data_IF_542642680817
#
_entry.id   IF_542642680817
#
_cell.length_a   1.000
_cell.length_b   1.000
_cell.length_c   1.000
_cell.angle_alpha   90.00
_cell.angle_beta   90.00
_cell.angle_gamma   90.00
#
_symmetry.space_group_name_H-M   'P 1'
#
loop_
_entity.id
_entity.type
_entity.pdbx_description
1 polymer ?
#
# COMPACT_ATOMS: atom_id res chain seq x y z
N UNK A 1 15.13 -44.61 -61.84
CA UNK A 1 13.87 -46.01 -62.31
C UNK A 1 12.89 -45.49 -61.56
N UNK A 2 11.89 -44.54 -61.88
CA UNK A 2 10.36 -44.77 -62.06
C UNK A 2 9.63 -44.82 -60.60
N UNK A 3 9.16 -43.85 -59.89
CA UNK A 3 7.61 -43.63 -60.45
C UNK A 3 6.66 -44.64 -59.39
N UNK A 4 5.81 -44.46 -58.67
CA UNK A 4 4.66 -43.07 -58.98
C UNK A 4 4.12 -43.31 -57.26
N UNK A 5 2.98 -42.74 -56.61
CA UNK A 5 1.95 -41.29 -56.80
C UNK A 5 1.42 -41.05 -55.19
N UNK A 6 1.12 -39.89 -55.65
CA UNK A 6 0.31 -38.59 -55.70
C UNK A 6 -1.00 -39.21 -55.18
N UNK A 7 -1.42 -38.26 -54.25
CA UNK A 7 -2.93 -37.25 -54.26
C UNK A 7 -2.84 -36.74 -52.99
N UNK A 8 -3.12 -35.68 -52.33
CA UNK A 8 -3.89 -34.01 -53.28
C UNK A 8 -5.14 -33.83 -52.77
N UNK A 9 -4.59 -32.02 -52.32
CA UNK A 9 -5.77 -31.17 -51.92
C UNK A 9 -6.70 -31.24 -51.37
N UNK A 10 -7.45 -29.95 -50.38
CA UNK A 10 -7.04 -28.40 -50.78
C UNK A 10 -7.68 -28.24 -49.70
N UNK A 11 -6.95 -26.70 -49.63
CA UNK A 11 -8.20 -25.90 -48.16
C UNK A 11 -9.13 -25.29 -48.64
N UNK A 12 -9.88 -24.61 -48.33
CA UNK A 12 -11.08 -23.54 -48.71
C UNK A 12 -10.87 -22.08 -48.22
N UNK A 13 -11.41 -21.26 -48.78
CA UNK A 13 -10.88 -20.29 -48.97
C UNK A 13 -11.78 -18.75 -48.95
N UNK A 14 -11.48 -17.54 -48.73
CA UNK A 14 -11.89 -16.62 -47.61
C UNK A 14 -13.02 -16.15 -48.60
N UNK A 15 -14.18 -15.85 -48.31
CA UNK A 15 -15.14 -15.46 -48.81
C UNK A 15 -15.43 -13.77 -48.38
N UNK A 16 -16.05 -13.04 -48.93
CA UNK A 16 -16.58 -11.53 -48.72
C UNK A 16 -18.18 -11.61 -49.05
N UNK A 17 -18.72 -10.38 -48.00
CA UNK A 17 -19.54 -9.68 -48.40
C UNK A 17 -21.26 -9.61 -48.81
N UNK A 18 -22.24 -9.87 -47.64
CA UNK A 18 -23.07 -9.58 -48.38
C UNK A 18 -24.33 -9.01 -47.04
N UNK A 19 -25.26 -7.86 -47.55
CA UNK A 19 -26.12 -7.03 -46.58
C UNK A 19 -27.35 -7.89 -46.77
N UNK A 20 -27.92 -7.66 -46.31
CA UNK A 20 -29.62 -7.28 -45.98
C UNK A 20 -29.91 -6.93 -44.77
N UNK A 21 -30.80 -5.47 -44.92
CA UNK A 21 -31.78 -4.99 -44.37
C UNK A 21 -32.77 -5.75 -43.27
N UNK A 22 -32.68 -5.22 -42.30
CA UNK A 22 -34.40 -5.63 -41.93
C UNK A 22 -34.69 -4.25 -41.06
N UNK A 23 -35.69 -3.92 -41.19
CA UNK A 23 -36.35 -2.80 -40.61
C UNK A 23 -37.19 -2.73 -39.42
N UNK A 24 -36.92 -2.47 -38.20
CA UNK A 24 -37.27 -2.88 -37.28
C UNK A 24 -37.87 -1.56 -36.34
N UNK A 25 -38.52 -0.67 -36.41
CA UNK A 25 -39.48 0.37 -36.01
C UNK A 25 -38.78 0.94 -34.72
N UNK A 26 -38.95 2.37 -34.20
CA UNK A 26 -38.67 3.19 -33.67
C UNK A 26 -39.81 2.87 -32.68
N UNK A 27 -39.03 2.48 -31.26
CA UNK A 27 -39.88 2.51 -29.87
C UNK A 27 -38.88 3.87 -28.95
N UNK A 28 -39.18 5.34 -28.85
CA UNK A 28 -38.41 5.93 -28.00
C UNK A 28 -38.74 6.22 -26.50
N UNK A 29 -37.84 5.57 -26.38
CA UNK A 29 -37.71 5.34 -24.82
C UNK A 29 -36.71 6.16 -24.58
N UNK A 30 -37.22 7.05 -23.63
CA UNK A 30 -36.39 8.46 -23.12
C UNK A 30 -35.14 8.43 -22.54
N UNK A 31 -34.13 8.86 -23.09
CA UNK A 31 -32.42 9.03 -22.96
C UNK A 31 -32.83 9.87 -21.54
N UNK A 32 -33.33 9.09 -20.94
CA UNK A 32 -32.92 10.53 -19.18
C UNK A 32 -31.11 10.57 -19.71
N UNK A 33 -30.91 11.91 -19.68
CA UNK A 33 -29.84 12.29 -19.25
C UNK A 33 -28.98 12.19 -17.84
N UNK A 34 -28.34 11.49 -17.22
CA UNK A 34 -27.68 11.19 -16.28
C UNK A 34 -27.34 12.49 -15.65
N UNK A 35 -27.84 13.77 -15.62
CA UNK A 35 -27.19 15.11 -14.78
C UNK A 35 -26.49 14.49 -14.28
N UNK A 36 -25.19 14.34 -13.95
CA UNK A 36 -23.97 13.51 -13.53
C UNK A 36 -24.02 14.87 -12.26
N UNK A 37 -24.72 15.82 -10.85
CA UNK A 37 -24.19 16.44 -10.34
C UNK A 37 -22.51 16.37 -9.96
N UNK A 38 -21.80 17.43 -10.67
CA UNK A 38 -20.41 16.88 -10.87
C UNK A 38 -20.20 17.90 -9.72
N UNK A 39 -20.09 16.64 -8.40
CA UNK A 39 -19.21 16.70 -7.04
C UNK A 39 -17.85 17.14 -7.26
N UNK A 40 -17.43 18.62 -6.54
CA UNK A 40 -15.87 19.01 -6.70
C UNK A 40 -15.28 18.18 -5.20
N UNK A 41 -13.82 17.93 -5.35
CA UNK A 41 -13.02 17.55 -4.44
C UNK A 41 -11.67 18.69 -4.14
N UNK A 42 -11.11 18.88 -3.00
CA UNK A 42 -9.94 19.43 -3.03
C UNK A 42 -8.95 18.91 -1.99
N UNK A 43 -8.17 18.52 -3.42
CA UNK A 43 -7.18 17.37 -2.98
C UNK A 43 -5.50 18.42 -2.66
N UNK A 44 -4.99 18.39 -1.73
CA UNK A 44 -3.92 18.43 -1.30
C UNK A 44 -2.64 17.85 -1.26
N UNK A 45 -1.91 17.89 -2.19
CA UNK A 45 -0.66 17.09 -2.30
C UNK A 45 0.54 17.93 -1.75
N UNK A 46 1.33 17.23 -1.34
CA UNK A 46 3.01 17.46 -0.29
C UNK A 46 3.64 17.25 -1.66
N UNK A 47 3.89 18.80 -2.19
CA UNK A 47 5.00 18.38 -3.09
C UNK A 47 6.57 18.56 -2.59
N UNK A 48 6.90 17.79 -3.23
CA UNK A 48 9.14 17.26 -2.80
C UNK A 48 9.70 17.68 -4.36
N UNK A 49 10.57 18.92 -4.61
CA UNK A 49 11.22 18.53 -4.85
C UNK A 49 13.12 18.22 -4.52
N UNK A 50 13.98 16.97 -4.70
CA UNK A 50 15.33 17.43 -4.09
C UNK A 50 16.18 18.11 -4.86
N UNK A 51 17.23 18.45 -4.18
CA UNK A 51 17.81 19.17 -4.47
C UNK A 51 19.02 18.72 -5.54
N UNK A 52 19.21 18.69 -6.24
CA UNK A 52 20.58 18.33 -7.36
C UNK A 52 21.75 18.17 -6.78
N UNK A 53 23.03 17.02 -6.15
CA UNK A 53 23.70 16.84 -6.08
C UNK A 53 24.78 17.64 -6.75
N UNK A 54 25.14 18.42 -6.45
CA UNK A 54 26.42 19.04 -7.33
C UNK A 54 27.55 17.77 -7.58
N UNK A 55 27.54 17.80 -9.00
CA UNK A 55 28.75 16.92 -9.32
C UNK A 55 30.39 17.35 -9.15
N UNK A 56 30.70 16.42 -8.28
CA UNK A 56 32.29 16.74 -7.66
C UNK A 56 32.74 17.33 -6.05
N UNK A 57 31.45 17.25 -5.39
CA UNK A 57 32.36 16.74 -4.17
C UNK A 57 32.34 15.27 -3.92
N UNK A 58 33.40 14.91 -4.09
CA UNK A 58 33.82 13.57 -2.98
C UNK A 58 33.54 14.13 -1.64
N UNK A 59 33.16 13.66 -0.95
CA UNK A 59 33.56 13.51 0.46
C UNK A 59 35.08 13.56 0.61
N UNK A 60 35.11 14.56 1.26
CA UNK A 60 36.64 15.50 1.44
C UNK A 60 37.22 14.54 2.81
N UNK A 61 36.27 13.31 3.82
CA UNK A 61 36.49 12.99 4.99
C UNK A 61 36.66 11.27 4.38
N UNK A 62 37.68 10.73 3.88
CA UNK A 62 37.49 9.04 3.75
C UNK A 62 37.23 8.46 5.17
N UNK A 63 36.91 8.99 6.47
CA UNK A 63 36.81 8.38 7.67
C UNK A 63 35.29 8.89 8.08
N UNK A 64 35.08 9.52 7.15
CA UNK A 64 32.93 9.85 7.26
C UNK A 64 32.51 8.77 6.76
N UNK A 65 32.66 7.60 6.42
CA UNK A 65 32.56 6.34 5.59
C UNK A 65 32.80 5.51 6.59
N UNK A 66 32.79 5.59 7.49
CA UNK A 66 33.89 4.18 8.35
C UNK A 66 32.61 3.65 9.14
N UNK A 67 32.41 2.61 8.99
CA UNK A 67 31.39 1.78 10.54
C UNK A 67 30.62 2.35 11.30
N UNK A 68 29.27 2.25 10.76
CA UNK A 68 28.05 2.06 11.55
C UNK A 68 27.89 0.74 10.78
N UNK A 69 27.55 -0.94 11.41
CA UNK A 69 26.91 -2.06 10.86
C UNK A 69 25.46 -1.58 9.86
N UNK A 70 25.24 -0.49 10.50
CA UNK A 70 23.67 -0.13 10.71
C UNK A 70 23.42 0.64 9.33
N UNK A 71 24.37 1.20 8.09
CA UNK A 71 24.33 1.90 6.95
C UNK A 71 24.35 3.76 7.70
N UNK A 72 25.15 4.01 6.68
CA UNK A 72 24.98 5.50 6.40
C UNK A 72 23.16 5.92 6.64
N UNK A 73 22.62 6.76 8.18
CA UNK A 73 21.67 7.53 8.11
C UNK A 73 21.36 8.29 7.06
N UNK A 74 20.09 7.90 5.89
CA UNK A 74 20.18 8.74 4.66
C UNK A 74 20.27 10.43 5.76
N UNK A 75 20.55 11.52 5.51
CA UNK A 75 20.63 12.62 6.45
C UNK A 75 19.57 13.20 5.66
N UNK A 76 18.49 13.94 6.50
CA UNK A 76 16.84 14.21 5.55
C UNK A 76 17.39 14.90 4.66
N UNK A 77 17.07 14.54 3.50
CA UNK A 77 16.54 14.90 2.17
C UNK A 77 15.93 16.33 1.94
N UNK A 78 17.78 16.93 1.36
CA UNK A 78 17.25 18.53 1.17
C UNK A 78 16.95 18.25 -0.36
N UNK A 79 15.85 19.51 0.12
CA UNK A 79 14.77 20.17 -0.80
C UNK A 79 13.97 20.48 -0.90
N UNK A 80 13.07 21.40 -1.55
CA UNK A 80 11.97 22.05 -1.62
C UNK A 80 10.52 21.83 -1.41
N UNK A 81 10.06 21.56 -0.47
CA UNK A 81 8.91 21.41 0.30
C UNK A 81 7.82 22.25 -0.08
N UNK A 82 6.70 21.75 -0.64
CA UNK A 82 5.69 23.28 -0.23
C UNK A 82 4.67 22.25 -0.51
N UNK A 83 2.97 22.97 -0.33
CA UNK A 83 1.66 22.00 -0.19
C UNK A 83 1.02 22.72 -1.58
N UNK A 84 0.46 21.79 -2.47
CA UNK A 84 -0.29 22.38 -3.57
C UNK A 84 -1.51 21.95 -3.57
N UNK A 85 -2.61 22.64 -3.63
CA UNK A 85 -4.15 22.25 -3.84
C UNK A 85 -4.59 22.06 -5.60
N UNK A 86 -5.26 21.11 -5.58
CA UNK A 86 -5.33 20.65 -6.75
C UNK A 86 -7.53 20.45 -6.64
N UNK A 87 -7.71 21.10 -7.45
CA UNK A 87 -9.79 20.86 -7.40
C UNK A 87 -9.70 20.32 -8.68
N UNK A 88 -10.91 19.07 -8.50
CA UNK A 88 -10.96 17.88 -8.69
C UNK A 88 -12.60 17.39 -9.09
N UNK A 89 -13.17 17.51 -10.21
CA UNK A 89 -14.45 17.08 -10.49
C UNK A 89 -14.64 15.84 -10.33
N UNK A 90 -15.39 15.29 -9.75
CA UNK A 90 -14.98 13.37 -9.30
C UNK A 90 -16.40 13.27 -8.33
N UNK A 91 -16.69 11.81 -8.60
CA UNK A 91 -17.70 11.37 -7.69
C UNK A 91 -17.02 10.59 -6.41
N UNK A 92 -18.50 10.68 -5.34
CA UNK A 92 -17.87 9.75 -4.01
C UNK A 92 -16.89 8.34 -3.77
N UNK A 93 -17.35 7.46 -4.95
CA UNK A 93 -16.91 6.43 -5.30
C UNK A 93 -16.09 5.96 -6.17
N UNK A 94 -15.41 7.19 -6.93
CA UNK A 94 -13.94 7.02 -7.46
C UNK A 94 -12.50 7.15 -6.01
N UNK A 95 -11.73 6.41 -7.03
CA UNK A 95 -10.87 6.50 -5.91
C UNK A 95 -9.66 7.48 -6.29
N UNK A 96 -8.72 7.87 -4.89
CA UNK A 96 -8.14 8.65 -4.53
C UNK A 96 -6.72 8.63 -6.33
N UNK A 97 -6.16 7.63 -6.42
CA UNK A 97 -5.46 7.23 -7.42
C UNK A 97 -6.62 8.33 -9.02
N UNK A 98 -7.68 7.44 -9.24
CA UNK A 98 -8.11 8.53 -10.58
C UNK A 98 -7.77 10.03 -10.57
N UNK A 99 -8.14 10.27 -9.65
CA UNK A 99 -8.45 11.93 -9.25
C UNK A 99 -6.92 12.22 -9.17
N UNK A 100 -5.78 11.80 -8.47
CA UNK A 100 -4.62 11.90 -8.69
C UNK A 100 -3.84 11.78 -10.58
N UNK A 101 -4.39 10.70 -11.46
CA UNK A 101 -4.30 10.48 -12.54
C UNK A 101 -5.11 11.60 -13.41
N UNK A 102 -6.17 11.73 -13.03
CA UNK A 102 -6.55 13.03 -13.56
C UNK A 102 -6.21 14.28 -13.53
N UNK A 103 -5.86 14.81 -12.32
CA UNK A 103 -4.44 15.93 -12.02
C UNK A 103 -2.96 15.61 -12.86
N UNK A 104 -2.44 14.39 -12.91
CA UNK A 104 -1.56 14.66 -13.64
C UNK A 104 -1.76 14.65 -15.60
N UNK A 105 -3.01 14.20 -15.48
CA UNK A 105 -3.41 14.07 -17.42
C UNK A 105 -3.69 15.80 -18.28
N UNK A 106 -4.42 16.44 -16.79
CA UNK A 106 -5.42 17.67 -17.31
C UNK A 106 -4.67 19.16 -16.46
N UNK A 107 -4.18 18.88 -15.11
CA UNK A 107 -3.77 20.42 -15.12
C UNK A 107 -2.97 20.24 -14.07
N UNK A 108 -1.54 19.10 -13.84
CA UNK A 108 -0.59 19.09 -13.44
C UNK A 108 0.78 17.55 -14.42
N UNK A 109 1.37 17.95 -14.67
CA UNK A 109 1.72 16.57 -15.56
C UNK A 109 3.50 16.47 -14.54
N UNK A 110 3.98 17.34 -13.94
CA UNK A 110 4.67 17.17 -13.00
C UNK A 110 4.82 16.58 -11.70
N UNK A 111 3.26 15.98 -11.70
CA UNK A 111 3.03 15.59 -10.68
C UNK A 111 3.64 13.81 -10.28
N UNK A 112 4.42 13.44 -9.18
CA UNK A 112 4.73 12.13 -8.76
C UNK A 112 4.45 11.16 -8.33
N UNK A 113 3.81 10.01 -7.98
CA UNK A 113 3.56 8.91 -7.36
C UNK A 113 3.68 7.80 -8.02
N UNK A 114 3.87 6.77 -7.38
CA UNK A 114 3.96 5.30 -8.19
C UNK A 114 2.47 4.31 -7.91
N UNK A 115 2.48 3.52 -9.03
CA UNK A 115 0.66 2.74 -8.97
C UNK A 115 1.41 2.30 -10.51
N UNK A 116 0.40 0.85 -9.99
CA UNK A 116 0.41 -0.46 -11.17
C UNK A 116 -0.73 -0.63 -11.51
N UNK A 117 -1.18 -1.78 -10.51
CA UNK A 117 -2.56 -2.59 -10.88
C UNK A 117 -3.70 -1.98 -10.71
N UNK A 118 -3.84 -0.83 -10.12
CA UNK A 118 -5.13 -0.17 -9.48
C UNK A 118 -5.82 -1.04 -9.01
N UNK A 119 -6.12 -1.81 -8.53
CA UNK A 119 -7.17 -2.78 -7.55
C UNK A 119 -6.45 -3.37 -6.64
N UNK A 120 -5.45 -3.21 -5.41
CA UNK A 120 -4.70 -3.23 -4.31
C UNK A 120 -4.31 -4.35 -4.38
N UNK A 121 -3.39 -4.90 -5.20
CA UNK A 121 -2.46 -6.32 -5.24
C UNK A 121 -1.40 -5.57 -5.79
N UNK A 122 -0.41 -5.00 -5.93
CA UNK A 122 1.19 -4.98 -6.45
C UNK A 122 1.57 -3.94 -5.00
N UNK A 123 0.59 -3.09 -4.34
CA UNK A 123 1.24 -2.20 -2.87
C UNK A 123 2.06 -1.03 -3.22
N UNK A 124 1.79 -0.72 -4.90
CA UNK A 124 3.16 0.42 -5.09
C UNK A 124 2.33 1.83 -5.02
N UNK A 125 1.23 2.16 -4.88
CA UNK A 125 0.47 2.79 -4.36
C UNK A 125 0.37 3.72 -3.06
N UNK A 126 1.09 2.95 -1.96
CA UNK A 126 0.80 3.28 -0.84
C UNK A 126 1.90 4.82 -0.64
N UNK A 127 0.77 5.45 0.36
CA UNK A 127 1.00 6.59 0.73
C UNK A 127 -0.05 7.18 2.22
N UNK A 128 0.40 8.52 2.60
CA UNK A 128 -0.15 8.88 3.93
C UNK A 128 -1.21 10.31 3.38
N UNK A 129 -2.58 9.34 3.72
CA UNK A 129 -4.16 10.08 2.99
C UNK A 129 -4.74 10.77 4.35
N UNK A 130 -4.83 11.71 4.92
CA UNK A 130 -5.38 12.18 5.72
C UNK A 130 -4.81 12.03 7.46
N UNK A 131 -3.07 11.59 7.63
CA UNK A 131 -2.53 10.62 8.57
C UNK A 131 -2.85 9.32 8.41
N UNK A 132 -3.96 8.56 8.14
CA UNK A 132 -3.35 7.38 7.92
C UNK A 132 -3.04 6.61 6.65
N UNK A 133 -1.85 5.89 6.39
CA UNK A 133 -1.38 5.16 5.50
C UNK A 133 -2.62 4.14 4.79
N UNK A 134 -2.21 4.20 3.67
CA UNK A 134 -3.27 3.50 3.10
C UNK A 134 -3.04 2.99 1.26
N UNK A 135 -4.05 2.58 0.39
CA UNK A 135 -2.92 2.48 -0.97
C UNK A 135 -4.50 3.54 -1.99
N UNK A 136 -3.74 4.30 -2.38
CA UNK A 136 -4.39 4.97 -3.47
C UNK A 136 -5.84 4.94 -4.33
N UNK A 137 -5.42 3.32 -4.41
CA UNK A 137 -6.17 2.87 -5.69
C UNK A 137 -7.56 1.91 -5.10
N UNK A 138 -6.92 1.72 -3.61
CA UNK A 138 -8.23 1.06 -2.52
C UNK A 138 -9.27 2.41 -1.74
N UNK A 139 -8.82 3.16 -2.20
CA UNK A 139 -8.76 4.66 -1.12
C UNK A 139 -9.83 5.25 -2.08
N UNK A 140 -11.16 5.06 -1.23
CA UNK A 140 -12.27 6.24 -2.25
C UNK A 140 -12.90 7.57 -1.66
N UNK A 141 -12.74 8.60 -2.45
CA UNK A 141 -12.66 9.98 -2.26
C UNK A 141 -14.07 9.84 -1.30
N UNK A 142 -15.41 9.22 -1.17
CA UNK A 142 -16.10 9.08 -0.04
C UNK A 142 -15.86 9.00 1.23
N UNK A 143 -14.83 8.09 1.88
CA UNK A 143 -14.27 7.40 3.13
C UNK A 143 -12.99 8.44 3.17
N UNK A 144 -12.35 9.38 2.47
CA UNK A 144 -11.29 10.08 3.01
C UNK A 144 -11.62 11.48 3.16
N UNK A 145 -13.19 11.92 2.15
CA UNK A 145 -13.12 13.44 1.91
C UNK A 145 -13.65 13.83 3.47
N UNK A 146 -12.65 14.88 4.31
CA UNK A 146 -13.29 15.26 5.17
C UNK A 146 -13.94 16.72 4.71
N UNK A 147 -14.89 17.33 5.41
CA UNK A 147 -14.95 18.93 5.91
C UNK A 147 -13.87 19.46 6.32
N UNK A 148 -13.36 20.79 6.31
CA UNK A 148 -12.71 21.40 6.98
C UNK A 148 -13.28 21.36 8.07
N UNK A 149 -12.26 20.84 9.43
CA UNK A 149 -12.78 20.84 11.32
C UNK A 149 -13.02 22.94 11.13
N UNK A 150 -13.88 22.70 11.13
CA UNK A 150 -14.62 24.25 11.67
C UNK A 150 -13.43 24.17 13.07
N UNK A 151 -12.59 25.10 13.63
CA UNK A 151 -11.74 25.45 14.66
C UNK A 151 -12.85 25.84 16.03
N UNK A 152 -12.82 24.69 16.54
CA UNK A 152 -13.77 24.60 17.96
C UNK A 152 -12.06 24.65 18.89
N UNK A 153 -11.64 25.66 18.76
CA UNK A 153 -11.04 25.62 20.09
C UNK A 153 -11.79 27.01 21.08
N UNK A 154 -11.76 26.76 22.21
CA UNK A 154 -12.44 27.98 22.64
C UNK A 154 -14.11 27.54 23.36
N UNK A 155 -13.95 26.42 24.05
CA UNK A 155 -15.55 25.92 24.49
C UNK A 155 -15.20 24.70 25.29
N UNK A 156 -14.29 24.47 26.04
CA UNK A 156 -13.84 23.38 26.84
C UNK A 156 -14.33 23.41 28.57
N UNK A 157 -15.64 23.62 28.46
CA UNK A 157 -15.68 23.65 30.40
C UNK A 157 -15.07 22.52 31.10
N UNK A 158 -14.09 22.89 31.62
CA UNK A 158 -13.36 22.61 32.66
C UNK A 158 -13.83 21.46 33.70
N UNK A 159 -15.01 20.99 33.53
CA UNK A 159 -15.75 20.21 34.56
C UNK A 159 -16.20 18.95 34.38
N UNK A 160 -16.02 18.48 33.32
CA UNK A 160 -15.90 17.13 32.83
C UNK A 160 -14.76 16.04 33.08
N UNK A 161 -14.16 16.41 33.95
CA UNK A 161 -12.77 15.45 34.07
C UNK A 161 -13.31 13.78 34.21
N UNK A 162 -12.70 13.02 33.34
CA UNK A 162 -12.89 11.68 33.84
C UNK A 162 -13.95 11.00 33.15
N UNK A 163 -13.87 10.60 31.19
CA UNK A 163 -14.98 9.69 30.78
C UNK A 163 -14.69 8.64 31.54
N UNK A 164 -15.63 8.29 31.78
CA UNK A 164 -16.07 6.89 32.95
C UNK A 164 -16.58 5.80 31.74
N UNK A 165 -15.04 4.91 31.73
CA UNK A 165 -15.07 3.14 30.70
C UNK A 165 -16.73 3.21 31.05
N UNK A 166 -17.92 2.53 30.41
CA UNK A 166 -18.49 2.06 30.68
C UNK A 166 -20.00 2.60 29.60
N UNK A 167 -20.29 2.76 28.71
CA UNK A 167 -21.42 2.47 28.06
C UNK A 167 -20.89 2.03 26.55
N UNK A 168 -21.73 1.11 26.10
CA UNK A 168 -21.47 0.15 25.37
C UNK A 168 -22.31 1.27 24.03
N UNK A 169 -21.97 1.93 23.33
CA UNK A 169 -22.68 2.26 22.59
C UNK A 169 -22.71 1.01 21.53
N UNK A 170 -23.93 0.45 21.49
CA UNK A 170 -24.29 -0.35 20.48
C UNK A 170 -24.81 0.38 19.01
N UNK A 171 -23.88 1.02 18.27
CA UNK A 171 -24.05 1.70 16.98
C UNK A 171 -23.58 0.75 16.05
N UNK A 172 -23.85 0.12 15.22
CA UNK A 172 -23.83 0.17 14.01
C UNK A 172 -23.53 1.22 13.42
N UNK A 173 -22.33 2.04 12.47
CA UNK A 173 -22.14 3.01 12.28
C UNK A 173 -22.75 3.03 10.43
N UNK A 174 -23.88 3.35 10.55
CA UNK A 174 -24.80 3.40 9.78
C UNK A 174 -23.68 4.82 8.37
N UNK A 175 -23.47 4.28 7.38
CA UNK A 175 -22.57 5.70 6.73
C UNK A 175 -23.15 6.97 6.86
N UNK A 176 -22.62 8.05 7.29
CA UNK A 176 -23.18 9.25 7.42
C UNK A 176 -23.21 10.06 5.93
N UNK A 177 -23.34 9.46 5.50
CA UNK A 177 -24.11 10.38 4.07
C UNK A 177 -23.94 11.55 4.54
N UNK A 178 -22.60 12.61 4.19
CA UNK A 178 -22.54 14.00 4.89
C UNK A 178 -23.73 14.91 3.68
N UNK A 179 -24.88 15.22 4.52
CA UNK A 179 -25.91 15.94 3.97
C UNK A 179 -25.60 17.22 3.23
N UNK A 180 -24.56 18.03 3.91
CA UNK A 180 -23.72 19.14 3.71
C UNK A 180 -22.81 18.98 2.50
N UNK A 181 -22.55 18.28 1.53
CA UNK A 181 -21.96 17.77 0.45
C UNK A 181 -23.03 17.62 -0.63
N UNK A 182 -24.07 17.39 -0.37
CA UNK A 182 -25.57 17.25 -1.25
C UNK A 182 -25.25 18.58 -1.52
N UNK A 183 -25.90 19.59 -0.54
CA UNK A 183 -26.03 20.92 -1.04
C UNK A 183 -25.10 21.66 -1.62
N UNK A 184 -24.09 21.80 -1.65
CA UNK A 184 -23.00 22.39 -1.99
C UNK A 184 -21.91 22.05 -3.44
N UNK A 185 -22.45 20.61 -3.71
CA UNK A 185 -21.57 19.92 -4.70
C UNK A 185 -20.03 19.82 -4.32
N UNK A 186 -19.57 20.28 -3.00
CA UNK A 186 -18.21 19.90 -2.54
C UNK A 186 -17.91 18.57 -1.49
N UNK A 187 -17.25 17.77 -1.40
CA UNK A 187 -17.10 16.34 -1.12
C UNK A 187 -15.66 17.14 0.20
N UNK A 188 -15.25 17.87 0.13
CA UNK A 188 -14.48 18.23 1.33
C UNK A 188 -13.01 18.39 0.79
N UNK A 189 -11.62 18.15 1.70
CA UNK A 189 -10.85 18.28 1.34
C UNK A 189 -9.84 16.92 1.78
N UNK A 190 -8.59 15.93 1.29
CA UNK A 190 -7.98 15.24 0.96
C UNK A 190 -6.65 15.78 1.35
N UNK A 191 -6.09 15.62 1.76
CA UNK A 191 -4.39 15.54 2.36
C UNK A 191 -3.72 14.38 1.86
N UNK A 192 -2.80 14.33 1.14
CA UNK A 192 -1.79 13.40 0.68
C UNK A 192 -0.43 13.36 0.98
N UNK A 193 0.24 12.40 1.34
CA UNK A 193 1.63 12.88 2.05
C UNK A 193 2.28 11.70 1.59
N UNK A 194 3.63 12.01 1.82
CA UNK A 194 4.72 10.69 1.08
C UNK A 194 4.62 9.49 2.23
N UNK A 195 5.05 8.19 2.37
CA UNK A 195 4.64 7.20 3.10
C UNK A 195 5.59 7.51 4.37
N UNK A 196 5.21 7.67 5.71
CA UNK A 196 5.93 8.25 7.17
C UNK A 196 6.97 6.82 6.92
N UNK A 197 8.08 7.09 7.67
CA UNK A 197 9.24 6.10 8.07
C UNK A 197 10.12 5.84 6.77
N UNK A 198 10.12 6.74 5.50
CA UNK A 198 10.70 6.63 4.12
C UNK A 198 10.88 7.55 3.75
N UNK A 199 11.95 7.99 2.90
CA UNK A 199 12.90 9.21 2.39
C UNK A 199 11.72 9.45 1.59
N UNK A 200 11.84 10.86 1.12
CA UNK A 200 10.94 11.03 -0.10
C UNK A 200 12.02 11.20 -0.63
N UNK A 201 11.70 11.07 -1.97
CA UNK A 201 12.83 11.05 -3.63
C UNK A 201 12.04 12.31 -4.43
N UNK A 202 10.78 12.31 -4.45
CA UNK A 202 10.10 13.23 -5.31
C UNK A 202 8.85 13.19 -5.18
N UNK A 203 8.24 14.20 -4.73
CA UNK A 203 6.51 14.34 -4.73
C UNK A 203 5.95 13.26 -3.71
N UNK A 204 4.92 12.56 -3.74
CA UNK A 204 4.84 11.02 -3.14
C UNK A 204 5.50 9.43 -3.30
N UNK A 205 6.57 9.58 -4.33
CA UNK A 205 7.27 8.69 -4.44
C UNK A 205 8.80 8.84 -3.14
N UNK A 206 8.88 7.64 -2.47
CA UNK A 206 9.45 7.43 -1.25
C UNK A 206 10.56 6.37 -1.65
N UNK A 207 11.44 6.45 -1.04
CA UNK A 207 12.73 4.96 -1.13
C UNK A 207 12.20 4.26 -0.21
N UNK A 208 11.82 3.00 -1.15
CA UNK A 208 11.57 1.69 -0.29
C UNK A 208 12.80 0.90 -0.20
N UNK A 209 14.03 0.76 -0.69
CA UNK A 209 14.73 -0.22 -0.67
C UNK A 209 15.66 -0.55 0.68
N UNK A 210 15.65 0.03 1.83
CA UNK A 210 15.99 -0.30 2.99
C UNK A 210 14.68 -1.44 3.56
N UNK A 211 13.36 -1.14 3.30
CA UNK A 211 12.46 -2.49 3.50
C UNK A 211 12.65 -3.29 2.71
N UNK A 212 13.57 -3.43 1.75
CA UNK A 212 13.36 -4.81 0.47
C UNK A 212 14.63 -5.37 0.91
N UNK A 213 15.53 -4.64 1.55
CA UNK A 213 16.81 -4.83 2.06
C UNK A 213 16.58 -5.77 3.41
N UNK A 214 15.97 -5.11 4.34
CA UNK A 214 15.24 -6.17 5.69
C UNK A 214 14.40 -7.32 5.10
N UNK A 215 14.14 -7.18 4.07
CA UNK A 215 13.22 -8.29 4.10
C UNK A 215 14.27 -8.96 3.38
N UNK A 216 15.12 -9.34 2.57
CA UNK A 216 16.00 -10.06 2.10
C UNK A 216 16.67 -10.57 3.11
N UNK A 217 16.90 -9.95 3.93
CA UNK A 217 18.17 -10.09 5.39
C UNK A 217 17.76 -11.27 5.84
N UNK A 218 15.95 -11.42 6.16
CA UNK A 218 15.67 -12.87 6.97
C UNK A 218 15.64 -14.15 5.88
N UNK A 219 16.30 -14.09 4.52
CA UNK A 219 16.01 -15.22 3.79
C UNK A 219 14.78 -15.26 4.09
N UNK A 220 14.12 -15.00 2.67
CA UNK A 220 12.19 -15.13 2.50
C UNK A 220 12.08 -16.10 1.19
N UNK A 221 12.85 -17.10 1.50
CA UNK A 221 12.76 -18.59 0.65
C UNK A 221 12.62 -19.72 1.20
N UNK A 222 12.04 -20.61 0.75
CA UNK A 222 11.81 -22.52 1.81
C UNK A 222 13.31 -22.72 2.42
N UNK A 223 14.20 -23.03 2.93
CA UNK A 223 15.19 -23.64 3.04
C UNK A 223 15.27 -24.97 3.55
N UNK A 224 15.39 -26.54 2.83
CA UNK A 224 15.60 -27.81 3.31
C UNK A 224 14.42 -28.04 3.15
N UNK A 225 12.96 -28.00 2.18
CA UNK A 225 11.96 -28.51 1.59
C UNK A 225 12.86 -30.09 0.84
N UNK A 226 11.83 -30.57 0.29
CA UNK A 226 11.75 -31.46 -0.81
C UNK A 226 12.70 -30.88 -1.96
N UNK A 227 14.30 -31.43 -1.88
CA UNK A 227 14.90 -30.60 -2.47
C UNK A 227 14.46 -30.91 -4.32
N UNK A 228 15.10 -30.24 -5.20
CA UNK A 228 14.62 -30.04 -6.25
C UNK A 228 14.98 -31.53 -7.29
N UNK A 229 15.73 -32.30 -6.24
CA UNK A 229 16.17 -33.58 -7.20
C UNK A 229 14.86 -34.68 -6.03
N UNK A 230 14.01 -33.86 -5.79
CA UNK A 230 12.80 -34.67 -5.32
C UNK A 230 11.76 -35.16 -6.44
N UNK A 231 11.19 -36.18 -6.49
CA UNK A 231 10.33 -36.49 -7.51
C UNK A 231 8.40 -36.31 -7.00
N UNK A 232 8.86 -36.21 -6.12
CA UNK A 232 7.22 -35.73 -5.28
C UNK A 232 7.21 -34.58 -4.81
N UNK A 233 6.13 -34.12 -4.62
CA UNK A 233 5.84 -32.51 -3.78
C UNK A 233 5.74 -32.51 -1.89
N UNK A 234 5.96 -31.61 -1.80
CA UNK A 234 6.00 -31.40 -0.18
C UNK A 234 5.08 -31.71 0.50
N UNK A 235 4.32 -32.45 1.34
CA UNK A 235 3.11 -33.10 1.66
C UNK A 235 2.84 -31.81 2.94
N UNK A 236 1.75 -31.27 2.99
CA UNK A 236 0.84 -30.22 3.52
C UNK A 236 -0.08 -30.64 3.96
N UNK A 237 -0.41 -30.31 5.24
CA UNK A 237 -2.23 -30.77 5.96
C UNK A 237 -2.28 -29.04 5.78
N UNK A 238 -3.99 -29.57 5.88
CA UNK A 238 -4.59 -27.97 5.63
C UNK A 238 -4.54 -27.29 7.43
N UNK A 239 -4.24 -28.23 8.39
CA UNK A 239 -4.09 -27.32 9.99
C UNK A 239 -2.42 -26.56 9.71
N UNK A 240 -1.76 -27.20 9.32
CA UNK A 240 -0.39 -26.42 8.44
C UNK A 240 -0.20 -25.59 8.03
N UNK A 241 -0.93 -25.63 7.09
CA UNK A 241 -0.77 -24.21 5.98
C UNK A 241 -1.76 -23.22 6.51
N UNK A 242 -2.55 -23.26 7.22
CA UNK A 242 -3.75 -22.52 8.07
C UNK A 242 -2.94 -21.43 8.92
N UNK A 243 -1.96 -22.10 9.18
CA UNK A 243 -0.90 -21.15 10.22
C UNK A 243 0.21 -20.23 9.46
N UNK A 244 0.05 -20.41 8.28
CA UNK A 244 1.42 -18.63 7.52
C UNK A 244 0.12 -18.56 6.12
N UNK A 245 -1.10 -19.16 5.93
CA UNK A 245 -1.81 -18.99 4.38
C UNK A 245 -2.05 -17.36 4.33
N UNK A 246 -2.38 -16.68 5.95
CA UNK A 246 -2.86 -15.52 5.95
C UNK A 246 -1.48 -14.29 5.17
N UNK A 247 -0.39 -14.69 6.39
CA UNK A 247 1.18 -13.90 5.79
C UNK A 247 1.76 -14.31 4.83
N UNK A 248 1.22 -15.08 3.89
CA UNK A 248 1.41 -15.47 2.67
C UNK A 248 1.07 -14.23 1.43
N UNK A 249 0.20 -13.76 2.08
CA UNK A 249 -0.93 -12.51 1.00
C UNK A 249 -0.13 -11.17 1.12
N UNK A 250 1.02 -11.23 2.23
CA UNK A 250 1.73 -9.81 2.13
C UNK A 250 2.02 -9.21 0.63
N UNK A 251 1.83 -8.53 -0.01
CA UNK A 251 2.29 -7.86 -0.81
C UNK A 251 3.24 -6.86 -1.11
N UNK A 252 3.93 -6.59 0.36
CA UNK A 252 5.27 -5.24 0.80
C UNK A 252 4.65 -4.09 0.11
N UNK A 253 3.52 -3.44 0.71
CA UNK A 253 3.04 -2.25 0.75
C UNK A 253 4.08 -0.95 0.94
N UNK A 254 4.35 -1.66 2.20
CA UNK A 254 5.38 -0.33 3.21
C UNK A 254 4.09 0.42 4.40
N UNK A 255 2.94 -0.03 4.07
CA UNK A 255 1.56 0.76 4.83
C UNK A 255 1.60 0.18 6.94
N UNK A 256 2.67 -0.90 6.85
CA UNK A 256 2.41 -1.23 8.24
C UNK A 256 4.13 -0.36 8.52
N UNK A 257 4.80 -0.44 8.10
CA UNK A 257 6.11 0.70 8.12
C UNK A 257 5.83 2.36 8.55
N UNK A 258 4.42 2.54 7.68
CA UNK A 258 4.16 3.79 7.73
C UNK A 258 3.10 3.77 8.87
N UNK A 259 2.47 3.00 9.47
CA UNK A 259 1.84 3.44 10.23
C UNK A 259 2.71 3.25 11.80
N UNK A 260 3.63 3.07 11.66
CA UNK A 260 4.65 2.08 13.21
C UNK A 260 5.50 3.46 13.15
N UNK A 261 5.34 3.79 14.66
CA UNK A 261 5.85 4.95 15.56
C UNK A 261 7.41 4.45 15.13
N UNK A 262 7.80 3.20 16.05
CA UNK A 262 9.21 3.10 16.30
C UNK A 262 9.81 3.36 14.90
N UNK A 263 9.63 2.37 13.77
CA UNK A 263 10.01 2.39 12.63
C UNK A 263 9.86 4.11 11.66
N UNK A 264 9.40 4.59 12.08
CA UNK A 264 9.38 6.51 11.74
C UNK A 264 10.17 7.32 12.28
N UNK A 265 10.11 6.68 13.82
CA UNK A 265 11.33 7.45 14.48
C UNK A 265 12.31 7.15 13.95
N UNK A 266 12.64 6.32 13.36
CA UNK A 266 14.31 6.50 12.70
C UNK A 266 15.40 5.30 13.70
N UNK A 267 14.34 4.96 14.90
CA UNK A 267 15.47 3.86 15.13
C UNK A 267 15.83 2.78 14.47
N UNK A 268 16.70 1.66 14.62
CA UNK A 268 17.02 0.46 14.03
C UNK A 268 16.34 -0.29 14.36
N UNK A 269 15.44 -0.37 13.33
CA UNK A 269 14.41 -1.39 13.69
C UNK A 269 14.47 -2.11 11.92
N UNK A 270 14.11 -3.86 11.86
CA UNK A 270 13.66 -4.09 10.31
C UNK A 270 12.61 -3.84 10.02
N UNK A 271 11.35 -3.77 10.83
CA UNK A 271 9.85 -3.26 10.06
C UNK A 271 8.96 -4.44 10.15
N UNK A 272 8.04 -4.49 10.53
CA UNK A 272 6.65 -5.17 10.31
C UNK A 272 6.90 -6.21 8.85
N UNK A 273 6.70 -5.31 7.62
CA UNK A 273 6.67 -6.38 6.52
C UNK A 273 7.87 -7.21 6.92
N UNK A 274 9.39 -7.03 7.13
CA UNK A 274 10.38 -7.66 7.15
C UNK A 274 9.94 -9.06 8.10
N UNK A 275 9.38 -8.52 9.34
CA UNK A 275 9.07 -9.65 10.68
C UNK A 275 8.15 -10.29 9.96
N UNK A 276 7.07 -9.76 9.34
CA UNK A 276 5.82 -10.87 8.77
C UNK A 276 6.22 -11.84 7.64
N UNK A 277 7.18 -11.62 6.42
CA UNK A 277 7.95 -12.15 5.21
C UNK A 277 8.72 -13.26 6.61
N UNK A 278 9.44 -12.85 7.37
CA UNK A 278 9.94 -13.72 8.49
C UNK A 278 9.19 -15.13 8.93
N UNK A 279 8.35 -14.50 9.66
CA UNK A 279 7.22 -15.36 10.21
C UNK A 279 6.60 -16.15 9.12
N UNK A 280 6.04 -15.78 7.77
CA UNK A 280 5.50 -17.11 6.99
C UNK A 280 6.49 -17.84 6.85
N UNK A 281 7.98 -17.73 7.08
CA UNK A 281 8.48 -19.29 7.13
C UNK A 281 9.23 -19.88 8.32
N UNK A 282 9.16 -19.09 9.49
CA UNK A 282 9.01 -19.98 10.98
C UNK A 282 7.87 -20.55 11.02
N UNK A 283 6.54 -20.00 10.63
CA UNK A 283 5.65 -20.81 10.52
C UNK A 283 4.86 -22.07 9.59
N UNK A 284 5.99 -22.10 8.51
CA UNK A 284 5.55 -23.11 7.51
C UNK A 284 6.53 -24.43 7.85
N UNK A 285 5.74 -25.37 7.94
CA UNK A 285 6.14 -27.20 8.17
C UNK A 285 7.27 -27.77 7.65
N UNK A 286 7.27 -26.62 6.58
CA UNK A 286 8.00 -27.79 5.41
C UNK A 286 9.67 -26.99 5.48
N UNK A 287 9.68 -25.97 6.02
CA UNK A 287 10.95 -24.84 6.56
C UNK A 287 11.31 -25.41 7.64
N UNK A 288 12.85 -26.38 7.42
CA UNK A 288 13.59 -27.06 8.69
C UNK A 288 14.56 -25.98 9.90
N UNK A 289 14.53 -24.69 9.18
CA UNK A 289 15.58 -23.98 10.13
C UNK A 289 14.98 -22.74 10.93
N UNK A 290 13.86 -23.44 11.55
CA UNK A 290 12.38 -22.20 12.54
C UNK A 290 13.39 -21.67 13.67
N UNK A 291 14.45 -22.55 14.23
CA UNK A 291 15.10 -21.92 15.43
C UNK A 291 16.05 -21.15 14.79
N UNK A 292 16.86 -21.46 13.78
CA UNK A 292 18.10 -20.18 12.96
C UNK A 292 16.87 -18.87 13.05
N UNK A 293 15.99 -19.32 12.05
CA UNK A 293 15.07 -18.17 11.86
C UNK A 293 14.61 -16.99 13.21
N UNK A 294 14.37 -18.05 14.41
CA UNK A 294 14.11 -16.95 15.40
C UNK A 294 15.14 -16.74 16.11
N UNK A 295 16.32 -16.98 15.79
CA UNK A 295 17.52 -16.06 16.23
C UNK A 295 17.94 -15.14 15.40
N UNK A 296 17.56 -15.22 14.21
CA UNK A 296 18.13 -13.84 12.98
C UNK A 296 16.99 -12.86 13.41
N UNK A 297 15.76 -13.36 14.25
CA UNK A 297 14.71 -11.97 14.38
C UNK A 297 15.01 -11.19 15.68
N UNK A 298 15.33 -12.25 16.39
CA UNK A 298 15.76 -12.33 18.06
C UNK A 298 17.32 -11.10 18.45
N UNK A 299 17.03 -10.28 17.65
CA UNK A 299 18.69 -8.95 17.55
C UNK A 299 17.78 -7.86 17.79
N UNK A 300 18.26 -6.89 19.20
CA UNK A 300 18.12 -5.48 19.04
C UNK A 300 17.44 -4.73 18.27
N UNK A 301 17.93 -4.67 16.86
CA UNK A 301 17.27 -4.31 15.38
C UNK A 301 16.22 -5.04 15.14
N UNK A 302 15.98 -6.03 14.97
CA UNK A 302 14.34 -6.84 15.11
C UNK A 302 13.82 -7.33 16.08
N UNK A 303 13.08 -8.26 16.06
CA UNK A 303 11.66 -8.19 17.19
C UNK A 303 11.76 -7.48 18.42
N UNK A 304 13.17 -7.21 18.84
CA UNK A 304 13.50 -7.03 20.15
C UNK A 304 12.82 -5.18 19.96
N UNK A 305 12.91 -4.44 19.22
CA UNK A 305 12.69 -3.12 18.86
C UNK A 305 10.93 -2.83 19.12
N UNK A 306 10.22 -3.94 18.53
CA UNK A 306 8.94 -3.66 18.96
C UNK A 306 8.02 -3.34 20.17
N UNK A 307 8.02 -2.38 20.36
CA UNK A 307 7.20 -1.48 21.22
C UNK A 307 5.65 -2.26 21.81
N UNK A 308 5.64 -3.01 20.68
CA UNK A 308 3.53 -3.69 20.96
C UNK A 308 2.75 -2.26 21.06
N UNK A 309 2.96 -1.11 20.23
CA UNK A 309 2.32 -0.14 19.75
C UNK A 309 0.70 -0.46 19.14
N UNK A 310 1.09 -1.49 17.74
CA UNK A 310 -0.21 -2.26 17.29
C UNK A 310 -0.87 -1.45 16.41
N UNK A 311 0.00 -0.39 16.16
CA UNK A 311 -0.56 0.88 15.25
C UNK A 311 -0.87 -0.04 13.88
N UNK A 312 0.06 -1.23 13.36
CA UNK A 312 0.37 -1.28 12.12
C UNK A 312 -1.04 -2.83 12.22
N UNK A 313 -0.94 -2.71 13.30
CA UNK A 313 -2.55 -3.84 12.79
C UNK A 313 -3.96 -4.15 12.33
N UNK A 314 -4.06 -2.81 11.89
CA UNK A 314 -5.86 -1.95 11.51
C UNK A 314 -5.64 -1.68 10.13
N UNK A 315 -4.28 -1.37 9.67
CA UNK A 315 -4.52 -0.84 8.20
C UNK A 315 -3.55 -1.03 7.10
N UNK A 316 -3.36 -3.18 7.30
CA UNK A 316 -3.25 -3.85 6.66
C UNK A 316 -4.80 -3.97 5.21
N UNK A 317 -3.70 -3.92 3.95
CA UNK A 317 -4.75 -4.03 2.95
C UNK A 317 -5.16 -5.04 2.67
N UNK A 318 -4.42 -6.32 2.97
CA UNK A 318 -4.69 -7.74 3.05
C UNK A 318 -5.24 -8.77 4.13
N UNK A 319 -5.51 -7.57 5.15
CA UNK A 319 -6.46 -8.45 6.61
C UNK A 319 -5.41 -8.88 7.34
N UNK A 320 -4.13 -8.99 7.17
CA UNK A 320 -3.10 -9.47 8.13
C UNK A 320 -3.03 -8.83 9.85
N UNK A 321 -3.63 -9.25 10.45
CA UNK A 321 -3.49 -8.32 12.05
C UNK A 321 -1.57 -8.66 12.11
N UNK A 322 -1.21 -7.40 11.93
CA UNK A 322 0.16 -7.44 11.91
C UNK A 322 1.11 -7.14 13.46
N UNK A 323 -0.17 -6.57 14.10
CA UNK A 323 0.64 -6.33 15.40
C UNK A 323 0.55 -7.90 16.38
N UNK A 324 -0.26 -7.93 16.08
CA UNK A 324 -0.87 -10.10 16.79
C UNK A 324 -0.20 -10.75 16.54
N UNK A 325 0.87 -10.88 15.04
CA UNK A 325 2.13 -11.56 14.54
C UNK A 325 3.02 -10.93 15.28
N UNK A 326 3.15 -9.91 15.34
CA UNK A 326 4.25 -9.69 16.72
C UNK A 326 4.55 -10.03 17.75
N UNK A 327 3.31 -9.91 18.55
CA UNK A 327 3.44 -10.57 19.69
C UNK A 327 3.36 -11.87 19.76
N UNK A 328 3.19 -12.92 18.44
CA UNK A 328 3.13 -13.99 18.33
C UNK A 328 4.83 -14.59 18.32
N UNK A 329 5.19 -13.46 17.74
CA UNK A 329 7.04 -13.23 17.14
C UNK A 329 7.47 -13.22 18.32
N UNK A 330 7.17 -12.06 19.33
CA UNK A 330 7.71 -12.00 20.69
C UNK A 330 7.68 -12.85 21.70
N UNK A 331 6.14 -13.88 21.77
CA UNK A 331 6.45 -15.16 22.34
C UNK A 331 6.74 -15.91 21.77
N UNK A 332 7.40 -16.76 21.03
CA UNK A 332 7.74 -17.65 20.28
C UNK A 332 9.24 -17.24 20.42
N UNK A 333 10.06 -16.11 20.54
CA UNK A 333 11.41 -16.26 20.80
C UNK A 333 11.96 -15.88 22.39
N UNK A 334 10.98 -15.97 22.57
CA UNK A 334 11.17 -16.13 24.92
C UNK A 334 10.44 -17.30 25.30
N UNK A 335 10.47 -18.17 24.57
CA UNK A 335 10.30 -19.78 25.05
C UNK A 335 11.43 -20.08 25.05
#
# INVERSE_FOLDING_TARGET
MKSEGAEGQSRPSIGTCGQTADTGSLDSGSTTDSSTTSTSVTIRVARFTPRQARPGRTASNPFAATSSPFGARPGRPRGKRWTQEYKVHTSPEQTILDCLLQIKREQDPTLNFRYSCGHGMCGSDAVLVNSTPTLLCTATIGDHAKAPAQGTDEGADSSQGFRRTGQARDANPEPRQNTEAVRTGWLGIIEIKPLPGFTPLRDLIVDTDTMFEQIRRFHPYLRDGAGPESETENLQTPAQLSKFELLSNCIACGICEGSCPVYAGGEAFAGPAALIAASRFINDSRDQHRQERLDDINQEDGILACESVRACSRPCPKGIDVGEEMWRLVEAVNR
#
